data_IF_250318318046
#
_entry.id   IF_250318318046
#
_cell.length_a   1.000
_cell.length_b   1.000
_cell.length_c   1.000
_cell.angle_alpha   90.00
_cell.angle_beta   90.00
_cell.angle_gamma   90.00
#
_symmetry.space_group_name_H-M   'P 1'
#
loop_
_entity.id
_entity.type
_entity.pdbx_description
1 polymer ?
#
# COMPACT_ATOMS: atom_id res chain seq x y z
N UNK A 1 16.17 -4.43 29.61
CA UNK A 1 14.97 -5.00 29.41
C UNK A 1 14.38 -6.07 29.76
N UNK A 2 12.72 -6.25 30.54
CA UNK A 2 12.25 -7.36 30.86
C UNK A 2 12.32 -8.37 29.97
N UNK A 3 12.79 -9.36 30.11
CA UNK A 3 12.69 -10.62 29.51
C UNK A 3 11.30 -11.25 29.57
N UNK A 4 10.24 -10.84 28.63
CA UNK A 4 8.93 -11.43 28.80
C UNK A 4 8.85 -12.34 27.93
N UNK A 5 8.62 -13.86 28.76
CA UNK A 5 8.01 -15.47 28.40
C UNK A 5 7.09 -15.10 27.63
N UNK A 6 7.24 -15.60 26.28
CA UNK A 6 6.10 -15.12 25.44
C UNK A 6 5.39 -16.37 25.58
N UNK A 7 4.34 -16.37 26.53
CA UNK A 7 3.66 -17.94 26.00
C UNK A 7 2.70 -17.69 25.05
N UNK A 8 3.02 -18.48 24.15
CA UNK A 8 2.49 -18.91 23.04
C UNK A 8 0.76 -18.97 22.85
N UNK A 9 0.20 -18.10 22.50
CA UNK A 9 -0.94 -17.96 22.33
C UNK A 9 -0.77 -18.38 21.10
N UNK A 10 -1.92 -20.28 20.77
CA UNK A 10 -2.07 -20.65 19.41
C UNK A 10 -2.74 -19.88 18.59
N UNK A 11 -2.26 -19.26 17.71
CA UNK A 11 -2.79 -18.05 16.93
C UNK A 11 -3.14 -18.96 15.80
N UNK A 12 -4.06 -18.75 15.25
CA UNK A 12 -5.27 -19.37 13.80
C UNK A 12 -4.82 -18.59 13.06
N UNK A 13 -4.19 -19.84 11.97
CA UNK A 13 -4.09 -19.28 10.28
C UNK A 13 -4.66 -19.90 9.34
N UNK A 14 -5.04 -18.88 8.39
CA UNK A 14 -6.14 -18.80 7.49
C UNK A 14 -5.20 -18.60 6.33
N UNK A 15 -6.15 -19.42 5.00
CA UNK A 15 -5.57 -19.43 3.92
C UNK A 15 -5.96 -18.39 2.98
N UNK A 16 -5.05 -17.64 2.34
CA UNK A 16 -5.31 -16.27 1.61
C UNK A 16 -5.88 -16.83 0.35
N UNK A 17 -7.14 -16.92 -0.56
CA UNK A 17 -6.93 -17.15 -1.88
C UNK A 17 -6.59 -15.89 -2.79
N UNK A 18 -7.16 -14.57 -2.35
CA UNK A 18 -6.49 -13.77 -2.83
C UNK A 18 -5.72 -12.28 -2.18
N UNK A 19 -4.81 -11.68 -2.58
CA UNK A 19 -4.23 -10.29 -1.83
C UNK A 19 -3.51 -9.28 -3.03
N UNK A 20 -4.93 -8.06 -3.01
CA UNK A 20 -4.09 -7.23 -3.19
C UNK A 20 -3.51 -6.05 -2.77
N UNK A 21 -2.96 -5.40 -2.59
CA UNK A 21 -1.85 -4.25 -2.00
C UNK A 21 -2.05 -3.28 -2.77
N UNK A 22 -2.25 -1.85 -1.82
CA UNK A 22 -1.81 -0.66 -2.84
C UNK A 22 -0.60 0.31 -1.80
N UNK A 23 0.37 0.74 -2.35
CA UNK A 23 0.96 1.09 -1.37
C UNK A 23 1.45 2.62 -1.75
N UNK A 24 1.34 3.75 -1.11
CA UNK A 24 0.87 4.98 -1.03
C UNK A 24 2.48 5.45 -0.32
N UNK A 25 2.73 6.36 -1.21
CA UNK A 25 3.79 7.09 -0.86
C UNK A 25 3.48 8.93 -1.13
N UNK A 26 3.05 9.47 -0.39
CA UNK A 26 2.99 10.93 -0.60
C UNK A 26 4.80 11.69 -1.20
N UNK A 27 4.43 12.55 -1.82
CA UNK A 27 6.19 13.57 -1.71
C UNK A 27 5.98 14.89 -2.35
N UNK A 28 6.76 15.81 -1.81
CA UNK A 28 6.53 17.14 -1.95
C UNK A 28 7.63 16.80 -3.26
N UNK A 29 6.96 17.97 -4.23
CA UNK A 29 8.01 18.68 -5.76
C UNK A 29 8.56 19.75 -5.38
N UNK A 30 9.57 19.43 -5.93
CA UNK A 30 10.42 21.05 -6.07
C UNK A 30 9.85 22.24 -6.55
N UNK A 31 9.76 23.17 -6.34
CA UNK A 31 9.01 24.87 -7.18
C UNK A 31 8.90 24.22 -8.84
N UNK A 32 7.94 24.50 -9.36
CA UNK A 32 7.77 24.64 -10.42
C UNK A 32 7.85 23.90 -11.55
N UNK A 33 8.14 22.36 -10.91
CA UNK A 33 8.31 21.51 -11.92
C UNK A 33 7.01 20.27 -12.48
N UNK A 34 5.82 20.34 -11.55
CA UNK A 34 4.89 19.68 -11.81
C UNK A 34 4.44 19.08 -13.54
N UNK A 35 4.58 20.86 -14.68
CA UNK A 35 4.45 20.32 -15.85
C UNK A 35 5.36 19.98 -16.68
N UNK A 36 6.83 19.95 -16.11
CA UNK A 36 7.34 19.06 -16.54
C UNK A 36 7.65 17.48 -16.09
N UNK A 37 7.33 17.34 -14.90
CA UNK A 37 6.78 16.11 -14.78
C UNK A 37 6.08 15.62 -15.41
N UNK A 38 4.79 16.09 -15.27
CA UNK A 38 3.61 15.52 -16.19
C UNK A 38 3.94 15.17 -17.32
N UNK A 39 4.71 16.08 -18.31
CA UNK A 39 5.52 15.93 -19.63
C UNK A 39 5.95 14.30 -19.14
N UNK A 40 6.83 14.90 -18.54
CA UNK A 40 8.15 13.55 -18.57
C UNK A 40 7.02 12.06 -18.52
N UNK A 41 6.62 12.29 -17.72
CA UNK A 41 6.11 11.06 -17.67
C UNK A 41 4.85 10.52 -18.72
N UNK A 42 4.09 11.35 -19.02
CA UNK A 42 3.68 10.64 -20.73
C UNK A 42 4.91 10.52 -21.38
N UNK A 43 6.12 10.91 -21.29
CA UNK A 43 7.22 10.90 -22.42
C UNK A 43 7.89 8.84 -21.87
N UNK A 44 7.58 8.85 -20.67
CA UNK A 44 7.99 8.02 -19.80
C UNK A 44 6.84 6.63 -20.05
N UNK A 45 5.77 6.64 -20.85
CA UNK A 45 4.77 5.60 -21.24
C UNK A 45 3.93 5.89 -20.03
N UNK A 46 3.53 6.98 -19.32
CA UNK A 46 2.36 6.49 -18.46
C UNK A 46 1.07 7.54 -18.88
N UNK A 47 0.29 6.65 -18.82
CA UNK A 47 -1.30 7.15 -19.28
C UNK A 47 -2.21 8.33 -18.30
N UNK A 48 -2.56 10.01 -18.50
CA UNK A 48 -3.07 10.53 -17.94
C UNK A 48 -4.53 10.16 -17.44
N UNK A 49 -5.20 9.83 -16.64
CA UNK A 49 -6.32 9.17 -16.01
C UNK A 49 -7.34 9.88 -16.13
N UNK A 50 -8.47 9.83 -16.98
CA UNK A 50 -9.97 10.29 -17.09
C UNK A 50 -10.95 9.40 -17.19
N UNK A 51 -12.18 9.97 -16.82
CA UNK A 51 -13.31 8.81 -16.75
C UNK A 51 -13.83 8.89 -17.74
N UNK A 52 -14.21 9.58 -19.15
CA UNK A 52 -14.05 9.03 -20.19
C UNK A 52 -13.06 8.36 -21.04
N UNK A 53 -12.34 7.90 -20.72
CA UNK A 53 -10.93 6.75 -21.31
C UNK A 53 -11.63 5.30 -20.81
N UNK A 54 -12.33 4.94 -21.48
CA UNK A 54 -12.78 3.32 -20.77
C UNK A 54 -11.67 2.16 -20.84
N UNK A 55 -10.66 2.41 -21.97
CA UNK A 55 -9.58 1.66 -22.18
C UNK A 55 -9.13 1.06 -20.85
N UNK A 56 -9.11 2.34 -19.79
CA UNK A 56 -8.31 1.78 -18.53
C UNK A 56 -8.52 1.64 -17.89
N UNK A 57 -10.49 0.89 -17.54
CA UNK A 57 -10.86 0.55 -16.54
C UNK A 57 -10.12 -1.11 -16.26
N UNK A 58 -9.68 -1.82 -16.80
CA UNK A 58 -9.26 -2.78 -16.72
C UNK A 58 -7.62 -2.82 -16.75
N UNK A 59 -7.15 -1.69 -17.04
CA UNK A 59 -5.33 -2.00 -17.68
C UNK A 59 -4.48 -1.32 -16.06
N UNK A 60 -5.11 -1.62 -15.19
CA UNK A 60 -3.88 -1.49 -13.64
C UNK A 60 -4.27 -2.25 -12.84
N UNK A 61 -5.32 -3.20 -12.36
CA UNK A 61 -5.81 -3.79 -11.35
C UNK A 61 -5.91 -4.92 -11.18
N UNK A 62 -5.19 -5.78 -12.15
CA UNK A 62 -5.08 -6.99 -11.93
C UNK A 62 -5.75 -7.83 -13.04
N UNK A 63 -6.09 -9.37 -13.12
CA UNK A 63 -6.55 -9.68 -13.83
C UNK A 63 -7.67 -10.51 -13.19
N UNK A 64 -8.92 -9.80 -14.16
CA UNK A 64 -10.05 -9.78 -13.23
C UNK A 64 -10.65 -9.10 -12.29
N UNK A 65 -10.21 -7.82 -12.44
CA UNK A 65 -10.71 -6.80 -11.52
C UNK A 65 -10.91 -5.68 -12.81
N UNK A 66 -12.12 -4.74 -12.51
CA UNK A 66 -12.45 -4.14 -13.35
C UNK A 66 -12.89 -2.44 -12.66
N UNK A 67 -12.40 -1.15 -12.72
CA UNK A 67 -13.03 0.18 -11.90
C UNK A 67 -13.63 0.43 -12.66
N UNK A 68 -14.94 0.58 -12.38
CA UNK A 68 -15.93 1.50 -13.23
C UNK A 68 -15.80 2.60 -12.88
N UNK A 69 -15.67 3.96 -14.21
CA UNK A 69 -15.60 5.03 -14.57
C UNK A 69 -16.51 5.70 -14.39
N UNK A 70 -17.95 4.99 -15.04
CA UNK A 70 -19.20 5.40 -14.84
C UNK A 70 -20.08 5.51 -13.48
N UNK A 71 -19.57 4.61 -12.22
CA UNK A 71 -19.63 4.47 -11.02
C UNK A 71 -18.67 5.04 -10.30
N UNK A 72 -17.56 5.33 -10.48
CA UNK A 72 -16.69 6.67 -10.07
C UNK A 72 -17.42 7.97 -9.98
N UNK A 73 -17.85 8.42 -11.19
CA UNK A 73 -17.98 9.34 -11.75
C UNK A 73 -19.62 9.92 -10.60
N UNK A 74 -20.34 8.77 -10.67
CA UNK A 74 -21.70 8.87 -9.70
C UNK A 74 -21.90 9.14 -8.31
N UNK A 75 -20.54 8.64 -7.97
CA UNK A 75 -19.75 8.86 -6.28
C UNK A 75 -19.75 9.85 -5.70
N UNK A 76 -19.03 10.99 -6.51
CA UNK A 76 -18.64 12.23 -6.45
C UNK A 76 -19.88 12.97 -6.09
N UNK A 77 -19.52 14.15 -5.51
CA UNK A 77 -20.34 15.90 -6.30
C UNK A 77 -19.72 16.19 -7.45
N UNK A 78 -20.55 17.18 -8.23
CA UNK A 78 -20.48 17.70 -9.26
C UNK A 78 -19.37 18.97 -9.18
N UNK A 79 -19.04 19.36 -8.13
CA UNK A 79 -17.89 20.35 -7.64
C UNK A 79 -16.85 20.04 -7.25
N UNK A 80 -16.99 18.54 -6.59
CA UNK A 80 -15.61 18.01 -6.44
C UNK A 80 -14.59 17.17 -7.59
N UNK A 81 -16.03 16.43 -8.46
CA UNK A 81 -15.70 15.58 -9.65
C UNK A 81 -14.30 15.95 -10.57
N UNK A 82 -14.31 17.38 -11.06
CA UNK A 82 -13.35 17.80 -11.96
C UNK A 82 -11.96 18.23 -11.16
N UNK A 83 -12.04 17.98 -9.61
CA UNK A 83 -10.77 18.36 -8.87
C UNK A 83 -9.97 17.56 -8.76
N UNK A 84 -10.68 16.42 -8.33
CA UNK A 84 -10.17 14.75 -8.41
C UNK A 84 -10.10 13.82 -9.43
N UNK A 85 -11.00 14.21 -10.79
CA UNK A 85 -10.83 13.46 -12.23
C UNK A 85 -10.85 14.87 -12.84
N UNK A 86 -9.61 15.19 -13.30
CA UNK A 86 -9.56 16.72 -14.16
C UNK A 86 -9.50 16.47 -15.76
N UNK A 87 -10.23 16.78 -16.66
CA UNK A 87 -10.65 16.62 -18.01
C UNK A 87 -9.04 16.43 -18.80
N UNK A 88 -8.20 17.19 -18.04
CA UNK A 88 -6.95 17.07 -19.14
C UNK A 88 -5.90 17.42 -17.82
N UNK A 89 -4.60 17.16 -18.39
CA UNK A 89 -3.20 17.07 -17.67
C UNK A 89 -2.94 18.35 -17.53
N UNK A 90 -3.35 19.62 -17.89
CA UNK A 90 -3.16 21.07 -17.84
C UNK A 90 -3.74 21.56 -16.53
N UNK A 91 -4.92 21.21 -16.43
CA UNK A 91 -5.44 21.33 -14.79
C UNK A 91 -4.61 21.45 -13.58
N UNK A 92 -4.12 22.68 -13.25
CA UNK A 92 -3.24 22.33 -11.79
C UNK A 92 -4.22 22.48 -10.88
N UNK A 93 -5.01 22.72 -10.93
CA UNK A 93 -5.82 22.69 -9.45
C UNK A 93 -6.67 20.95 -9.04
N UNK A 94 -6.36 20.67 -10.28
CA UNK A 94 -7.25 19.12 -9.63
C UNK A 94 -5.75 18.36 -9.12
N UNK A 95 -6.18 16.60 -9.32
CA UNK A 95 -5.61 15.74 -9.06
C UNK A 95 -5.15 14.97 -10.46
N UNK A 96 -3.96 15.66 -11.08
CA UNK A 96 -3.65 15.19 -11.97
C UNK A 96 -2.98 13.44 -12.21
N UNK A 97 -3.10 12.50 -12.18
CA UNK A 97 -3.21 11.36 -12.01
C UNK A 97 -2.49 10.52 -14.20
N UNK A 98 -1.42 10.02 -13.21
CA UNK A 98 -0.27 9.62 -14.62
C UNK A 98 -0.30 7.81 -13.92
N UNK A 99 -0.92 6.99 -15.13
CA UNK A 99 -0.64 5.41 -14.26
C UNK A 99 -0.24 4.95 -15.66
N UNK A 100 1.01 3.60 -15.17
CA UNK A 100 1.68 2.73 -15.94
C UNK A 100 1.88 1.51 -15.01
N UNK A 101 1.17 0.44 -16.46
CA UNK A 101 1.23 -1.04 -16.24
C UNK A 101 2.64 -1.40 -16.11
N UNK A 102 3.20 -2.22 -15.53
CA UNK A 102 4.53 -2.86 -15.25
C UNK A 102 4.23 -4.04 -15.60
N UNK A 103 3.43 -5.17 -15.00
CA UNK A 103 2.67 -6.39 -15.23
C UNK A 103 4.51 -7.21 -15.13
N UNK A 104 5.04 -6.95 -14.29
CA UNK A 104 6.36 -7.28 -13.71
C UNK A 104 6.50 -8.28 -12.55
N UNK A 105 6.90 -9.46 -13.10
CA UNK A 105 7.33 -10.54 -10.93
C UNK A 105 8.22 -9.61 -10.54
N UNK A 106 8.41 -9.58 -9.23
CA UNK A 106 9.59 -9.49 -8.09
C UNK A 106 9.86 -10.16 -7.08
N UNK A 107 11.13 -10.55 -6.54
CA UNK A 107 10.77 -11.06 -5.15
C UNK A 107 10.79 -10.05 -3.80
N UNK A 108 10.22 -10.69 -2.94
CA UNK A 108 10.48 -10.43 -1.69
C UNK A 108 11.29 -11.55 -0.82
N UNK A 109 12.51 -10.71 0.35
CA UNK A 109 13.00 -11.96 1.30
C UNK A 109 12.94 -10.85 2.36
N UNK A 110 12.40 -11.19 3.70
CA UNK A 110 13.37 -10.79 4.88
C UNK A 110 13.66 -11.91 5.53
N UNK A 111 13.54 -11.83 6.73
CA UNK A 111 14.10 -12.78 7.43
C UNK A 111 13.10 -14.28 7.94
N UNK A 112 12.13 -14.12 8.01
CA UNK A 112 10.88 -14.92 8.38
C UNK A 112 9.85 -15.34 6.65
N UNK A 113 9.86 -14.35 5.94
CA UNK A 113 9.14 -14.13 4.54
C UNK A 113 10.09 -14.53 3.45
N UNK A 114 9.88 -15.46 2.59
CA UNK A 114 10.63 -15.31 1.31
C UNK A 114 9.40 -15.85 -0.07
N UNK A 115 9.23 -15.12 -0.59
CA UNK A 115 7.36 -14.80 -1.47
C UNK A 115 8.29 -14.14 -2.97
N UNK A 116 7.11 -14.13 -3.53
CA UNK A 116 6.85 -13.49 -5.23
C UNK A 116 5.75 -12.66 -5.21
N UNK A 117 6.10 -11.37 -5.99
CA UNK A 117 4.70 -10.80 -6.06
C UNK A 117 4.68 -9.87 -7.57
N UNK A 118 3.67 -9.67 -7.79
CA UNK A 118 3.42 -8.99 -9.08
C UNK A 118 3.11 -7.57 -8.88
N UNK A 119 3.74 -7.45 -9.52
CA UNK A 119 3.78 -5.56 -9.91
C UNK A 119 2.98 -5.41 -10.76
N UNK A 120 1.74 -4.51 -10.64
CA UNK A 120 0.85 -4.47 -11.49
C UNK A 120 0.68 -3.74 -12.37
N UNK A 121 0.73 -2.07 -11.45
CA UNK A 121 1.20 -0.68 -11.51
C UNK A 121 1.32 0.20 -10.97
N UNK A 122 2.03 1.38 -11.34
CA UNK A 122 2.45 2.32 -10.61
C UNK A 122 1.18 3.74 -10.91
N UNK A 123 0.88 4.26 -10.25
CA UNK A 123 0.32 5.68 -10.49
C UNK A 123 1.62 6.82 -9.84
N UNK A 124 1.43 8.31 -10.46
CA UNK A 124 2.09 9.16 -10.27
C UNK A 124 0.69 10.09 -10.19
N UNK A 125 0.51 10.57 -8.88
CA UNK A 125 -0.67 11.44 -8.55
C UNK A 125 -0.37 13.07 -8.90
N UNK A 126 -0.02 14.31 -9.56
CA UNK A 126 0.56 15.30 -9.32
C UNK A 126 -0.54 16.16 -8.60
N UNK A 127 -0.76 16.76 -7.14
CA UNK A 127 -1.93 17.15 -6.72
C UNK A 127 -1.26 18.55 -6.78
N UNK A 128 -2.57 19.81 -6.23
CA UNK A 128 -2.14 20.97 -5.97
C UNK A 128 -0.80 21.12 -4.46
N UNK A 129 -0.45 22.37 -5.04
CA UNK A 129 0.65 23.31 -3.72
C UNK A 129 1.93 22.26 -3.60
N UNK A 130 2.25 21.83 -4.73
CA UNK A 130 3.66 20.99 -4.86
C UNK A 130 3.39 19.66 -4.39
N UNK A 131 2.68 18.88 -3.74
CA UNK A 131 2.27 17.44 -3.05
C UNK A 131 2.15 16.88 -4.39
N UNK A 132 2.96 15.68 -4.54
CA UNK A 132 2.70 14.70 -4.79
C UNK A 132 2.28 13.30 -4.60
N UNK A 133 1.29 12.06 -5.05
CA UNK A 133 1.79 10.56 -4.20
C UNK A 133 2.03 9.95 -5.38
N UNK A 134 2.64 9.00 -4.94
CA UNK A 134 3.09 7.04 -5.80
C UNK A 134 2.07 6.53 -5.16
N UNK A 135 1.44 6.14 -5.85
CA UNK A 135 0.38 4.59 -5.78
C UNK A 135 1.26 3.38 -6.33
N UNK A 136 1.66 2.07 -5.94
CA UNK A 136 2.19 1.16 -5.96
C UNK A 136 1.35 -0.25 -6.11
N UNK A 137 0.67 -0.59 -7.32
CA UNK A 137 -0.08 -1.62 -6.49
C UNK A 137 0.68 -3.26 -7.13
N UNK A 138 0.49 -4.21 -5.91
CA UNK A 138 1.31 -5.26 -6.18
C UNK A 138 -0.13 -6.94 -5.82
N UNK A 139 -0.13 -7.76 -7.03
CA UNK A 139 -1.07 -9.21 -6.32
C UNK A 139 0.01 -9.73 -5.76
N UNK A 140 -0.22 -10.34 -4.81
CA UNK A 140 0.52 -11.38 -4.14
C UNK A 140 0.08 -12.48 -4.67
N UNK A 141 0.79 -13.92 -4.23
CA UNK A 141 0.56 -14.99 -4.80
C UNK A 141 -0.70 -16.06 -4.06
N UNK A 142 -1.35 -16.68 -4.64
CA UNK A 142 -2.53 -17.18 -4.35
C UNK A 142 -2.06 -18.59 -3.49
N UNK A 143 -3.18 -18.43 -2.08
CA UNK A 143 -2.83 -19.31 -0.90
C UNK A 143 -2.04 -19.00 -0.12
N UNK A 144 -1.13 -17.87 -0.12
CA UNK A 144 -0.54 -17.71 1.22
C UNK A 144 -1.04 -17.39 2.26
N UNK A 145 -0.47 -17.83 3.73
CA UNK A 145 -1.31 -17.75 4.79
C UNK A 145 -1.39 -15.77 5.57
N UNK A 146 -2.31 -15.87 6.22
CA UNK A 146 -2.68 -14.29 6.48
C UNK A 146 -1.46 -13.95 6.95
N UNK A 147 -0.70 -14.61 7.76
CA UNK A 147 0.41 -14.26 8.51
C UNK A 147 1.26 -13.36 7.26
N UNK A 148 1.71 -14.30 6.63
CA UNK A 148 2.42 -14.20 5.15
C UNK A 148 2.29 -12.42 4.81
N UNK A 149 0.82 -12.83 4.34
CA UNK A 149 0.35 -11.42 3.57
C UNK A 149 0.63 -10.35 4.34
N UNK A 150 0.31 -10.66 5.98
CA UNK A 150 0.76 -9.13 6.59
C UNK A 150 2.31 -9.12 7.17
N UNK A 151 2.83 -9.92 7.02
CA UNK A 151 4.73 -9.49 6.45
C UNK A 151 4.92 -8.98 5.80
N UNK A 152 4.43 -9.36 4.44
CA UNK A 152 4.84 -9.18 3.15
C UNK A 152 4.47 -7.39 3.21
N UNK A 153 3.26 -6.91 4.00
CA UNK A 153 2.90 -5.45 3.73
C UNK A 153 3.60 -5.18 5.08
N UNK A 154 3.98 -5.70 6.26
CA UNK A 154 4.92 -4.93 6.81
C UNK A 154 6.85 -4.65 6.47
N UNK A 155 6.96 -5.51 5.74
CA UNK A 155 8.05 -5.23 5.14
C UNK A 155 8.62 -4.68 3.78
N UNK A 156 7.46 -4.61 2.84
CA UNK A 156 7.02 -4.07 1.99
C UNK A 156 7.26 -2.14 2.04
N UNK A 157 6.33 -1.71 3.11
CA UNK A 157 5.51 -0.87 3.35
C UNK A 157 6.95 0.30 3.97
N UNK A 158 8.04 -0.23 4.39
CA UNK A 158 9.06 0.13 4.91
C UNK A 158 10.21 0.80 3.91
N UNK A 159 10.17 2.10 4.24
CA UNK A 159 10.68 2.33 3.39
C UNK A 159 12.70 2.74 3.12
N UNK A 160 13.24 3.13 4.61
CA UNK A 160 14.57 2.33 4.92
C UNK A 160 14.33 1.80 6.38
N UNK A 161 14.76 0.94 6.79
CA UNK A 161 14.57 0.17 8.32
C UNK A 161 15.75 1.09 8.85
N UNK A 162 14.96 1.57 10.30
CA UNK A 162 15.48 2.50 11.21
C UNK A 162 16.09 1.58 12.12
N UNK A 163 15.68 0.31 11.97
CA UNK A 163 16.84 -0.72 13.29
C UNK A 163 17.33 -1.78 12.62
N UNK A 164 18.71 -2.21 12.96
CA UNK A 164 19.39 -3.23 12.00
C UNK A 164 18.63 -4.52 11.95
N UNK A 165 17.99 -4.73 12.77
CA UNK A 165 16.98 -6.27 12.56
C UNK A 165 16.19 -5.99 11.15
N UNK A 166 15.92 -4.82 10.92
CA UNK A 166 14.92 -5.12 9.61
C UNK A 166 16.40 -4.78 8.06
N UNK A 167 17.69 -5.18 8.46
CA UNK A 167 18.68 -4.68 7.73
C UNK A 167 18.68 -6.32 6.69
N UNK A 168 17.52 -7.36 6.87
CA UNK A 168 17.99 -8.61 6.11
C UNK A 168 17.07 -8.60 4.75
N UNK A 169 16.22 -7.27 4.47
CA UNK A 169 15.47 -7.20 3.26
C UNK A 169 16.58 -7.13 2.05
N UNK A 170 15.86 -8.20 1.22
CA UNK A 170 16.23 -8.13 -0.08
C UNK A 170 14.26 -7.97 -1.02
N UNK A 171 14.94 -7.30 -2.10
CA UNK A 171 13.57 -6.89 -2.74
C UNK A 171 14.29 -7.44 -4.09
N UNK A 172 13.63 -7.32 -6.08
CA UNK A 172 13.99 -7.18 -6.62
C UNK A 172 13.80 -8.32 -8.01
N UNK A 173 14.53 -8.99 -8.72
CA UNK A 173 14.44 -9.55 -9.74
C UNK A 173 16.03 -10.71 -9.81
N UNK A 174 15.79 -11.61 -9.98
CA UNK A 174 17.04 -12.38 -10.40
C UNK A 174 17.95 -11.98 -10.61
N UNK A 175 18.42 -10.87 -11.52
CA UNK A 175 19.83 -10.19 -11.42
C UNK A 175 19.64 -8.90 -10.91
N UNK A 176 19.44 -8.29 -10.35
CA UNK A 176 19.33 -7.16 -9.53
C UNK A 176 18.52 -6.95 -8.18
N UNK A 177 19.03 -6.98 -7.22
CA UNK A 177 18.53 -6.91 -6.08
C UNK A 177 18.93 -5.62 -5.10
N UNK A 178 18.28 -4.74 -4.04
CA UNK A 178 17.91 -4.03 -3.23
C UNK A 178 17.95 -4.72 -2.08
N UNK A 179 18.31 -3.69 -0.80
CA UNK A 179 18.09 -3.85 0.24
C UNK A 179 17.13 -3.09 0.74
N UNK A 180 16.68 -1.99 0.35
CA UNK A 180 15.92 -0.66 0.62
C UNK A 180 14.59 -0.94 -0.33
N UNK A 181 13.03 -0.89 -0.12
CA UNK A 181 12.56 -0.33 -0.53
C UNK A 181 12.69 0.86 -1.15
N UNK A 182 13.37 1.65 -0.73
CA UNK A 182 13.40 2.95 -1.15
C UNK A 182 14.32 2.82 -2.53
N UNK A 183 15.63 2.13 -2.33
CA UNK A 183 16.06 2.20 -3.41
C UNK A 183 15.61 1.23 -4.63
N UNK A 184 14.81 -0.08 -4.22
CA UNK A 184 14.16 -0.51 -5.38
C UNK A 184 13.56 0.77 -5.99
N UNK A 185 12.59 1.65 -5.19
CA UNK A 185 11.60 2.28 -5.88
C UNK A 185 12.13 2.73 -6.80
N UNK A 186 13.15 3.86 -6.34
CA UNK A 186 13.69 5.19 -6.57
C UNK A 186 15.05 4.61 -7.80
N UNK A 187 15.35 3.74 -8.05
CA UNK A 187 16.58 3.24 -8.58
C UNK A 187 16.40 1.85 -9.97
N UNK A 188 15.14 1.08 -9.39
CA UNK A 188 14.43 0.51 -10.60
C UNK A 188 13.41 0.95 -11.51
N UNK A 189 12.08 1.12 -10.42
CA UNK A 189 10.83 1.49 -11.07
C UNK A 189 10.53 2.85 -11.68
N UNK A 190 11.15 3.66 -10.48
CA UNK A 190 10.70 5.24 -11.03
C UNK A 190 11.95 6.25 -11.22
N UNK A 191 13.49 5.79 -11.92
CA UNK A 191 14.43 6.73 -11.16
C UNK A 191 14.47 8.22 -11.75
N UNK A 192 13.69 8.38 -12.64
CA UNK A 192 13.83 9.95 -12.94
C UNK A 192 12.89 11.09 -12.09
N UNK A 193 12.35 10.42 -10.91
CA UNK A 193 11.72 10.50 -9.71
C UNK A 193 12.68 11.37 -9.01
N UNK A 194 13.74 10.86 -8.93
CA UNK A 194 14.78 11.67 -7.62
C UNK A 194 15.14 13.31 -8.53
N UNK A 195 14.62 13.54 -9.56
CA UNK A 195 15.28 14.92 -10.30
C UNK A 195 14.28 16.02 -9.80
N UNK A 196 12.68 15.50 -9.25
CA UNK A 196 11.66 15.99 -9.10
C UNK A 196 11.35 16.17 -7.76
N UNK A 197 11.83 15.65 -6.77
CA UNK A 197 11.59 15.13 -5.53
C UNK A 197 12.61 16.68 -4.76
N UNK A 198 11.83 17.26 -3.63
CA UNK A 198 12.56 18.84 -2.76
C UNK A 198 13.23 17.58 -1.84
N UNK A 199 14.38 17.61 -1.94
CA UNK A 199 15.15 17.30 -1.13
C UNK A 199 15.48 17.72 0.46
N UNK A 200 15.25 18.99 0.33
CA UNK A 200 15.52 20.14 1.43
C UNK A 200 14.40 19.20 2.31
N UNK A 201 13.45 18.49 2.54
CA UNK A 201 12.06 18.05 3.30
C UNK A 201 12.41 16.53 3.40
N UNK A 202 13.87 15.79 2.54
CA UNK A 202 14.46 14.90 3.08
C UNK A 202 15.07 13.99 4.27
N UNK A 203 15.69 14.73 4.50
CA UNK A 203 16.69 15.28 5.77
C UNK A 203 15.68 16.02 7.09
N UNK A 204 14.68 16.55 6.88
CA UNK A 204 14.09 17.21 8.50
C UNK A 204 13.23 16.17 8.46
N UNK A 205 13.27 15.49 10.07
CA UNK A 205 12.37 14.41 10.45
C UNK A 205 10.82 15.10 11.06
N UNK A 206 10.73 16.22 10.43
CA UNK A 206 8.82 17.17 10.58
C UNK A 206 8.89 17.84 8.96
N UNK A 207 8.64 16.68 8.45
CA UNK A 207 7.16 17.08 7.34
C UNK A 207 6.20 17.38 8.55
N UNK A 208 5.96 19.26 8.29
CA UNK A 208 4.82 19.36 8.97
C UNK A 208 3.51 18.96 8.44
N UNK A 209 3.20 17.98 9.70
CA UNK A 209 1.33 17.32 8.95
C UNK A 209 1.31 17.00 7.93
N UNK A 210 1.78 16.01 7.07
CA UNK A 210 0.80 15.47 6.33
C UNK A 210 1.06 13.75 7.10
N UNK A 211 -0.28 13.38 7.85
CA UNK A 211 -0.34 12.39 9.02
C UNK A 211 -0.15 11.50 9.04
N UNK A 212 0.32 10.85 7.39
CA UNK A 212 0.63 9.49 6.84
C UNK A 212 2.04 9.43 7.21
N UNK A 213 3.14 10.08 7.79
CA UNK A 213 4.56 9.49 7.83
C UNK A 213 4.55 9.50 8.98
N UNK A 214 4.27 8.31 9.83
CA UNK A 214 4.93 7.51 11.04
C UNK A 214 5.88 6.86 10.61
N UNK A 215 7.73 7.59 10.89
CA UNK A 215 8.36 6.74 10.68
C UNK A 215 8.69 5.96 9.78
N UNK A 216 8.58 6.98 8.59
CA UNK A 216 9.29 6.73 7.42
C UNK A 216 8.28 5.24 6.07
N UNK A 217 7.16 4.83 6.70
CA UNK A 217 6.45 4.22 5.75
C UNK A 217 5.27 4.42 5.07
N UNK A 218 5.04 3.67 4.29
CA UNK A 218 4.01 3.60 3.19
C UNK A 218 2.57 3.22 3.65
N UNK A 219 1.83 4.50 3.34
CA UNK A 219 -0.15 3.44 3.73
C UNK A 219 0.11 2.81 3.11
N UNK A 220 -1.15 1.84 3.30
CA UNK A 220 -1.72 0.15 2.67
C UNK A 220 -3.01 0.36 2.68
N UNK A 221 -3.04 0.02 0.83
CA UNK A 221 -4.62 -0.08 1.27
C UNK A 221 -4.85 -1.84 0.24
N UNK A 222 -5.01 -2.25 1.34
CA UNK A 222 -5.48 -4.02 1.12
C UNK A 222 -6.38 -3.89 0.65
N UNK A 223 -7.20 -5.59 -0.26
CA UNK A 223 -8.27 -6.26 -0.17
C UNK A 223 -7.54 -7.65 -0.33
N UNK A 224 -8.55 -8.04 1.01
CA UNK A 224 -7.56 -9.51 1.44
C UNK A 224 -8.80 -10.59 1.29
N UNK A 225 -9.21 -11.89 0.30
CA UNK A 225 -9.95 -12.54 -0.36
C UNK A 225 -9.83 -13.79 0.94
N UNK A 226 -9.84 -14.56 1.75
CA UNK A 226 -9.68 -15.38 2.29
C UNK A 226 -10.78 -16.49 2.25
N UNK A 227 -10.84 -18.00 2.61
CA UNK A 227 -11.61 -18.88 2.11
C UNK A 227 -12.93 -19.15 2.67
N UNK A 228 -14.04 -18.98 2.45
CA UNK A 228 -15.91 -19.58 2.70
C UNK A 228 -15.79 -19.56 4.20
N UNK A 229 -15.13 -21.08 4.43
CA UNK A 229 -14.91 -21.10 5.76
C UNK A 229 -14.56 -20.83 7.21
N UNK A 230 -13.42 -19.63 6.45
CA UNK A 230 -12.41 -18.61 7.59
C UNK A 230 -13.58 -18.06 8.91
N UNK A 231 -13.04 -18.03 9.61
CA UNK A 231 -13.59 -17.31 11.35
C UNK A 231 -12.79 -16.63 11.61
N UNK A 232 -13.10 -15.34 11.05
CA UNK A 232 -12.31 -13.77 11.78
C UNK A 232 -12.75 -13.40 13.46
N UNK A 233 -11.47 -13.38 14.21
CA UNK A 233 -11.66 -12.96 15.42
C UNK A 233 -10.89 -11.87 15.58
N UNK A 234 -11.88 -10.98 16.80
CA UNK A 234 -11.33 -9.60 17.30
C UNK A 234 -9.67 -9.66 17.03
N UNK A 235 -9.12 -10.49 17.56
CA UNK A 235 -7.57 -10.69 17.39
C UNK A 235 -6.82 -10.46 15.97
N UNK A 236 -7.88 -11.11 14.93
CA UNK A 236 -7.13 -11.62 13.61
C UNK A 236 -7.18 -9.91 12.76
N UNK A 237 -8.31 -9.25 13.34
CA UNK A 237 -8.55 -8.13 12.35
C UNK A 237 -7.71 -7.03 13.31
N UNK A 238 -7.47 -7.10 14.66
CA UNK A 238 -6.20 -6.47 15.40
C UNK A 238 -4.49 -6.59 14.37
N UNK A 239 -4.61 -7.84 14.31
CA UNK A 239 -3.15 -8.18 13.68
C UNK A 239 -2.81 -7.11 11.91
N UNK A 240 -4.30 -7.22 11.55
CA UNK A 240 -4.54 -6.51 10.25
C UNK A 240 -3.87 -5.62 10.28
N UNK A 241 -4.70 -4.27 11.32
CA UNK A 241 -5.19 -3.17 11.53
C UNK A 241 -3.34 -2.43 11.86
N UNK A 242 -2.86 -3.29 13.17
CA UNK A 242 -1.12 -3.46 13.49
C UNK A 242 -0.16 -3.51 12.48
N UNK A 243 -1.11 -4.11 11.42
CA UNK A 243 0.34 -5.21 10.48
C UNK A 243 1.34 -5.54 11.10
N UNK A 244 0.69 -6.72 12.13
CA UNK A 244 1.41 -7.54 13.07
C UNK A 244 1.99 -8.82 12.10
N UNK A 245 2.94 -9.53 11.73
CA UNK A 245 3.03 -10.43 10.93
C UNK A 245 3.52 -11.64 11.42
N UNK A 246 4.72 -11.94 12.02
CA UNK A 246 5.68 -12.53 12.58
C UNK A 246 6.42 -11.64 13.95
N UNK A 247 6.97 -12.32 14.80
CA UNK A 247 7.45 -11.96 15.91
C UNK A 247 9.20 -12.46 15.72
N UNK A 248 10.14 -12.02 16.45
CA UNK A 248 11.40 -11.91 16.67
C UNK A 248 12.12 -13.80 16.43
N UNK A 249 10.72 -14.69 16.42
CA UNK A 249 11.59 -15.93 16.02
C UNK A 249 10.74 -16.42 14.84
N UNK A 250 9.50 -16.05 14.25
CA UNK A 250 8.69 -16.46 12.87
C UNK A 250 7.33 -16.70 13.03
N UNK A 251 7.23 -16.61 14.15
CA UNK A 251 5.71 -17.01 14.67
C UNK A 251 4.82 -15.76 14.00
N UNK A 252 3.25 -16.39 13.83
CA UNK A 252 2.77 -15.26 13.91
C UNK A 252 2.15 -14.52 15.44
N UNK A 253 1.91 -13.02 15.21
CA UNK A 253 2.11 -12.53 15.98
C UNK A 253 0.88 -11.62 16.81
N UNK A 254 0.83 -11.00 17.77
CA UNK A 254 -0.99 -10.32 17.97
C UNK A 254 -0.51 -8.70 18.37
N UNK A 255 0.59 -8.45 18.70
CA UNK A 255 0.95 -7.34 19.48
C UNK A 255 0.57 -7.25 20.73
N UNK A 256 -0.67 -7.14 20.86
CA UNK A 256 -1.09 -6.86 22.33
C UNK A 256 -1.78 -8.23 22.85
N UNK A 257 -0.85 -7.63 24.35
CA UNK A 257 -1.68 -8.94 25.09
C UNK A 257 -3.04 -8.82 25.61
N UNK A 258 -3.77 -7.43 26.10
CA UNK A 258 -5.14 -7.44 26.37
C UNK A 258 -6.50 -7.62 25.55
N UNK A 259 -7.28 -8.48 26.21
CA UNK A 259 -8.38 -8.31 25.50
C UNK A 259 -9.06 -6.64 25.34
N UNK A 260 -9.18 -6.41 26.39
CA UNK A 260 -9.98 -5.06 26.48
C UNK A 260 -9.67 -4.45 26.16
N UNK A 261 -8.38 -4.44 25.38
CA UNK A 261 -7.60 -3.27 24.38
C UNK A 261 -7.99 -3.41 22.71
N UNK A 262 -7.78 -4.71 22.57
CA UNK A 262 -7.95 -5.07 21.33
C UNK A 262 -9.58 -4.88 21.07
N UNK A 263 -10.48 -5.29 21.94
CA UNK A 263 -11.94 -5.01 21.52
C UNK A 263 -12.15 -3.62 21.16
N UNK A 264 -11.81 -2.48 22.62
CA UNK A 264 -12.04 -1.17 22.03
C UNK A 264 -11.15 -0.77 20.66
N UNK A 265 -10.04 -1.15 20.30
CA UNK A 265 -9.59 -1.67 18.87
C UNK A 265 -10.44 -1.55 17.98
N UNK A 266 -11.12 -2.42 18.21
CA UNK A 266 -11.97 -2.92 17.04
C UNK A 266 -13.57 -1.95 16.76
N UNK A 267 -13.68 -1.22 18.05
CA UNK A 267 -14.98 -0.93 18.43
C UNK A 267 -14.54 0.77 17.59
N UNK A 268 -13.03 1.24 17.47
CA UNK A 268 -12.37 2.72 17.33
C UNK A 268 -12.60 2.55 15.59
N UNK A 269 -11.97 1.23 14.69
CA UNK A 269 -11.06 1.11 13.88
C UNK A 269 -11.75 -0.03 12.81
N UNK A 270 -12.96 -0.64 12.90
CA UNK A 270 -13.43 -2.10 12.41
C UNK A 270 -14.83 -1.19 12.26
N UNK A 271 -15.23 -1.36 10.66
CA UNK A 271 -16.50 -1.77 10.45
C UNK A 271 -16.96 -2.25 9.83
N UNK A 272 -18.07 -3.12 10.16
CA UNK A 272 -18.55 -4.89 10.88
C UNK A 272 -19.76 -4.51 9.87
N UNK A 273 -20.56 -3.51 9.46
CA UNK A 273 -21.93 -3.42 8.57
C UNK A 273 -22.49 -4.93 8.24
N UNK A 274 -21.13 -5.43 7.00
CA UNK A 274 -21.60 -6.72 6.26
C UNK A 274 -20.57 -8.11 7.16
N UNK A 275 -20.02 -8.18 8.74
CA UNK A 275 -20.15 -9.22 9.16
C UNK A 275 -21.00 -10.42 9.00
N UNK A 276 -20.45 -11.25 9.11
CA UNK A 276 -19.56 -12.19 9.23
C UNK A 276 -18.87 -12.52 7.56
N UNK A 277 -19.13 -11.94 6.60
CA UNK A 277 -18.92 -11.79 5.59
C UNK A 277 -17.59 -10.88 4.93
N UNK A 278 -18.01 -9.71 5.38
CA UNK A 278 -16.99 -8.61 4.94
C UNK A 278 -16.82 -7.40 6.28
N UNK A 279 -15.27 -7.20 6.60
CA UNK A 279 -15.28 -6.32 7.40
C UNK A 279 -13.72 -5.52 6.37
N UNK A 280 -14.13 -4.29 7.07
CA UNK A 280 -13.26 -2.82 7.01
C UNK A 280 -12.31 -2.64 7.57
N UNK A 281 -11.13 -2.49 7.66
CA UNK A 281 -10.31 -2.09 8.76
C UNK A 281 -9.46 -0.64 8.36
N UNK A 282 -9.76 -0.13 9.79
CA UNK A 282 -9.22 1.61 8.84
C UNK A 282 -8.34 1.98 10.00
N UNK A 283 -6.72 2.25 10.01
CA UNK A 283 -5.88 2.79 11.16
C UNK A 283 -5.04 4.40 10.41
N UNK A 284 -4.54 4.25 11.12
CA UNK A 284 -3.71 5.56 10.64
C UNK A 284 -2.59 4.82 9.79
N UNK A 285 -2.34 3.52 9.80
CA UNK A 285 -1.37 2.78 8.38
C UNK A 285 -1.96 2.36 7.73
N UNK A 286 -3.50 1.68 7.47
CA UNK A 286 -4.52 1.04 6.73
C UNK A 286 -5.51 1.37 6.23
N UNK A 287 -5.94 1.10 5.34
CA UNK A 287 -7.15 0.97 4.79
C UNK A 287 -7.17 -0.61 4.57
N UNK A 288 -8.01 -1.84 5.11
CA UNK A 288 -8.27 -2.58 3.93
C UNK A 288 -9.87 -3.38 4.48
N UNK A 289 -10.00 -3.78 3.30
CA UNK A 289 -11.34 -5.16 2.87
C UNK A 289 -10.58 -6.57 3.09
N UNK A 290 -11.42 -6.42 4.00
CA UNK A 290 -11.04 -8.37 4.15
C UNK A 290 -12.39 -8.79 4.31
N UNK A 291 -12.66 -10.09 3.16
CA UNK A 291 -13.32 -10.68 2.38
C UNK A 291 -13.34 -12.30 2.84
N UNK A 292 -14.63 -12.77 2.43
CA UNK A 292 -14.69 -14.37 2.37
C UNK A 292 -15.01 -14.60 0.76
N UNK A 293 -14.51 -15.33 0.03
CA UNK A 293 -14.65 -15.67 -0.88
C UNK A 293 -16.63 -16.34 -1.97
#
# INVERSE_FOLDING_TARGET
MPNFNEQDQSIKEFEVEKAYLQFIFPFTLKEECSDSLSQLLQQQGYDFFTLDNSHLQDKYYGDHHTVSHYRMERIFLPNIEPIIFPSDSTKKEGFRRFSKAFNQEFFLKGKYLQTIFQLLSIDIIICPFQIGMMNIRVELPDNMSYSEVIEFTDLFRVMEPVVEEDSDIQIGTKNQSYKMIKSFIFESLCPFMKNFLDEKNTNSSYFGSLPFYIDERLYVVGSIVLQEESKLEVQDLYRLGSISGFDNKGHPFIGAKNPAYMERFYDDHVYDRWADETYYVVTDYMFACITKS
#
